data_IF_151364828632
#
_entry.id   IF_151364828632
#
_cell.length_a   1.000
_cell.length_b   1.000
_cell.length_c   1.000
_cell.angle_alpha   90.00
_cell.angle_beta   90.00
_cell.angle_gamma   90.00
#
_symmetry.space_group_name_H-M   'P 1'
#
loop_
_entity.id
_entity.type
_entity.pdbx_description
1 polymer ?
#
# COMPACT_ATOMS: atom_id res chain seq x y z
N UNK A 1 -5.06 -16.45 -11.11
CA UNK A 1 -6.41 -16.34 -10.79
C UNK A 1 -6.25 -15.52 -9.63
N UNK A 2 -6.37 -14.47 -9.05
CA UNK A 2 -6.56 -13.60 -8.12
C UNK A 2 -7.69 -13.56 -7.63
N UNK A 3 -7.71 -13.78 -5.76
CA UNK A 3 -9.17 -14.00 -5.82
C UNK A 3 -9.75 -12.21 -5.62
N UNK A 4 -10.87 -12.34 -6.48
CA UNK A 4 -11.93 -11.66 -6.61
C UNK A 4 -12.41 -10.64 -5.81
N UNK A 5 -12.83 -9.44 -5.15
CA UNK A 5 -13.55 -9.12 -3.84
C UNK A 5 -14.62 -10.13 -3.73
N UNK A 6 -14.60 -10.31 -2.59
CA UNK A 6 -15.92 -11.24 -2.50
C UNK A 6 -17.17 -11.14 -2.72
N UNK A 7 -18.10 -11.11 -3.38
CA UNK A 7 -19.46 -11.12 -4.06
C UNK A 7 -20.02 -11.87 -2.62
N UNK A 8 -19.49 -12.77 -1.90
CA UNK A 8 -20.65 -13.10 -0.88
C UNK A 8 -21.09 -11.99 0.48
N UNK A 9 -21.85 -12.09 0.76
CA UNK A 9 -22.73 -11.39 2.03
C UNK A 9 -21.23 -10.84 2.90
N UNK A 10 -21.57 -9.68 3.30
CA UNK A 10 -20.66 -9.06 4.58
C UNK A 10 -21.35 -8.75 5.36
N UNK A 11 -20.73 -9.38 6.40
CA UNK A 11 -21.70 -9.35 7.90
C UNK A 11 -21.51 -7.74 8.63
N UNK A 12 -21.58 -6.67 7.60
CA UNK A 12 -21.15 -5.37 8.43
C UNK A 12 -22.48 -4.63 9.41
N UNK A 13 -21.89 -4.77 10.43
CA UNK A 13 -22.39 -4.58 12.21
C UNK A 13 -23.38 -3.20 11.70
N UNK A 14 -24.39 -2.78 12.58
CA UNK A 14 -25.17 -1.94 11.96
C UNK A 14 -24.29 -0.62 12.03
N UNK A 15 -23.61 -0.07 13.17
CA UNK A 15 -22.77 0.54 13.53
C UNK A 15 -22.09 1.23 12.78
N UNK A 16 -21.60 0.39 11.73
CA UNK A 16 -20.74 0.67 10.46
C UNK A 16 -21.55 1.34 9.44
N UNK A 17 -22.64 1.70 9.36
CA UNK A 17 -23.94 2.17 8.58
C UNK A 17 -23.64 3.59 9.41
N UNK A 18 -23.60 3.57 10.25
CA UNK A 18 -24.30 4.69 11.70
C UNK A 18 -23.04 5.38 11.73
N UNK A 19 -21.98 5.08 11.85
CA UNK A 19 -20.72 5.87 12.07
C UNK A 19 -19.77 5.89 10.60
N UNK A 20 -20.34 6.02 9.61
CA UNK A 20 -19.75 6.26 8.25
C UNK A 20 -18.57 5.59 7.96
N UNK A 21 -18.26 4.17 8.23
CA UNK A 21 -17.38 3.69 8.10
C UNK A 21 -16.75 3.70 6.15
N UNK A 22 -15.05 4.30 7.01
CA UNK A 22 -14.63 3.95 5.29
C UNK A 22 -14.65 2.85 4.46
N UNK A 23 -14.77 2.74 3.29
CA UNK A 23 -14.54 1.45 2.07
C UNK A 23 -15.57 0.53 2.39
N UNK A 24 -16.67 0.67 2.91
CA UNK A 24 -18.06 0.19 3.04
C UNK A 24 -18.49 -0.22 1.34
N UNK A 25 -18.92 -1.21 0.96
CA UNK A 25 -19.49 -1.48 -0.41
C UNK A 25 -20.73 -0.40 -0.55
N UNK A 26 -21.47 0.14 -1.35
CA UNK A 26 -22.31 1.12 -1.68
C UNK A 26 -23.54 0.55 -1.21
N UNK A 27 -24.24 -0.81 -1.55
CA UNK A 27 -25.43 -1.30 -0.72
C UNK A 27 -25.16 -1.85 0.41
N UNK A 28 -24.20 -2.01 1.14
CA UNK A 28 -23.59 -2.34 2.47
C UNK A 28 -23.88 -3.94 2.61
N UNK A 29 -24.09 -4.62 1.45
CA UNK A 29 -24.01 -6.08 1.32
C UNK A 29 -22.97 -6.85 0.80
N UNK A 30 -22.20 -6.18 -0.02
CA UNK A 30 -21.21 -6.84 -0.93
C UNK A 30 -20.77 -6.18 -2.03
N UNK A 31 -19.47 -6.43 -2.31
CA UNK A 31 -18.53 -5.65 -2.65
C UNK A 31 -18.92 -5.96 -4.42
N UNK A 32 -19.43 -4.94 -5.34
CA UNK A 32 -19.26 -4.76 -6.82
C UNK A 32 -17.53 -4.39 -7.06
N UNK A 33 -17.55 -4.45 -8.41
CA UNK A 33 -16.50 -3.88 -9.32
C UNK A 33 -16.08 -2.08 -9.12
N UNK A 34 -17.62 -1.67 -9.46
CA UNK A 34 -17.32 -0.21 -9.08
C UNK A 34 -16.93 0.34 -7.86
N UNK A 35 -17.28 -0.90 -6.55
CA UNK A 35 -16.81 -0.16 -5.19
C UNK A 35 -15.73 -0.01 -5.09
N UNK A 36 -14.57 -0.54 -5.96
CA UNK A 36 -13.03 -0.34 -6.05
C UNK A 36 -13.15 1.08 -6.11
N UNK A 37 -13.21 1.58 -6.99
CA UNK A 37 -13.23 2.96 -7.75
C UNK A 37 -13.64 3.78 -6.18
N UNK A 38 -15.06 3.61 -5.85
CA UNK A 38 -15.77 4.45 -4.89
C UNK A 38 -14.44 4.56 -3.39
N UNK A 39 -13.53 3.11 -3.28
CA UNK A 39 -13.02 3.03 -2.21
C UNK A 39 -11.52 3.89 -2.14
N UNK A 40 -11.19 4.43 -3.66
CA UNK A 40 -9.63 4.94 -3.82
C UNK A 40 -10.00 6.08 -3.75
N UNK A 41 -11.23 6.49 -4.35
CA UNK A 41 -11.72 8.35 -4.18
C UNK A 41 -11.47 8.26 -2.25
N UNK A 42 -11.42 7.31 -1.80
CA UNK A 42 -11.60 8.19 0.09
C UNK A 42 -10.13 8.11 0.49
N UNK A 43 -9.13 7.92 -0.37
CA UNK A 43 -7.22 7.95 -0.05
C UNK A 43 -6.97 9.53 -0.57
N UNK A 44 -5.65 9.79 0.01
CA UNK A 44 -5.23 9.25 1.45
C UNK A 44 -6.10 9.43 2.45
N UNK A 45 -5.98 8.56 3.66
CA UNK A 45 -6.53 9.17 5.04
C UNK A 45 -5.40 9.79 5.83
N UNK A 46 -5.77 11.04 5.64
CA UNK A 46 -4.76 12.02 6.01
C UNK A 46 -4.96 12.29 8.08
N UNK A 47 -3.30 12.33 8.12
CA UNK A 47 -3.10 11.75 9.46
C UNK A 47 -1.74 12.23 9.85
N UNK A 48 -1.26 13.55 9.31
CA UNK A 48 -0.35 14.53 9.26
C UNK A 48 0.99 13.62 10.33
N UNK A 49 1.29 12.34 9.46
CA UNK A 49 2.59 11.66 10.52
C UNK A 49 2.28 10.73 11.61
N UNK A 50 0.86 11.32 11.92
CA UNK A 50 0.56 10.56 13.38
C UNK A 50 -0.23 9.12 13.07
N UNK A 51 0.10 8.06 13.30
CA UNK A 51 -0.10 6.67 12.45
C UNK A 51 -1.54 6.40 13.25
N UNK A 52 -1.92 6.90 15.12
CA UNK A 52 -2.57 7.00 15.91
C UNK A 52 -3.49 7.46 15.72
N UNK A 53 -3.70 9.05 14.65
CA UNK A 53 -4.77 9.29 14.26
C UNK A 53 -5.90 8.67 13.63
N UNK A 54 -5.45 7.27 12.71
CA UNK A 54 -6.18 6.35 12.02
C UNK A 54 -7.57 6.07 12.78
N UNK A 55 -8.91 6.05 12.28
CA UNK A 55 -9.48 5.77 12.93
C UNK A 55 -9.99 4.20 13.58
N UNK A 56 -10.23 4.41 14.75
CA UNK A 56 -10.36 3.09 15.40
C UNK A 56 -10.48 1.74 14.70
N UNK A 57 -12.17 1.76 14.16
CA UNK A 57 -12.26 0.74 13.54
C UNK A 57 -11.27 0.15 12.12
N UNK A 58 -11.11 1.24 11.71
CA UNK A 58 -9.48 0.44 10.81
C UNK A 58 -8.43 0.05 11.28
N UNK A 59 -8.38 -0.08 12.58
CA UNK A 59 -6.62 -0.46 13.28
C UNK A 59 -6.97 -1.96 14.06
N UNK A 60 -6.43 -3.29 13.87
CA UNK A 60 -6.83 -4.44 14.23
C UNK A 60 -6.00 -3.96 15.54
N UNK A 61 -5.14 -3.64 15.66
CA UNK A 61 -3.86 -2.84 17.11
C UNK A 61 -4.87 -2.26 18.15
N UNK A 62 -5.52 -1.63 17.14
CA UNK A 62 -6.62 -0.44 18.43
C UNK A 62 -7.86 -1.68 19.31
N UNK A 63 -7.41 -2.66 18.64
CA UNK A 63 -8.72 -3.56 18.87
C UNK A 63 -10.30 -2.98 18.19
N UNK A 64 -10.01 -1.96 17.53
CA UNK A 64 -11.38 -1.58 16.98
C UNK A 64 -12.60 -2.62 15.89
N UNK A 65 -11.89 -3.68 15.77
CA UNK A 65 -12.65 -4.80 14.90
C UNK A 65 -12.75 -6.11 15.87
N UNK A 66 -12.49 -6.45 17.61
CA UNK A 66 -12.13 -7.18 18.12
C UNK A 66 -13.05 -7.88 18.38
N UNK A 67 -14.57 -7.18 18.40
CA UNK A 67 -15.32 -7.89 18.84
C UNK A 67 -16.41 -8.10 17.52
N UNK A 68 -16.20 -7.66 16.11
CA UNK A 68 -16.68 -8.12 14.79
C UNK A 68 -16.14 -9.64 14.51
N UNK A 69 -17.01 -10.13 13.82
CA UNK A 69 -16.61 -10.80 12.52
C UNK A 69 -16.39 -10.72 10.94
N UNK A 70 -15.54 -9.07 10.95
CA UNK A 70 -14.76 -8.35 10.01
C UNK A 70 -13.56 -8.53 10.40
N UNK A 71 -13.34 -7.96 9.26
CA UNK A 71 -11.54 -7.08 9.60
C UNK A 71 -11.49 -6.05 8.44
N UNK A 72 -10.82 -5.33 8.82
CA UNK A 72 -10.67 -3.90 8.32
C UNK A 72 -9.86 -4.51 6.75
N UNK A 73 -10.27 -3.26 5.82
CA UNK A 73 -8.95 -3.57 4.60
C UNK A 73 -7.45 -3.05 5.08
N UNK A 74 -6.28 -3.74 4.14
CA UNK A 74 -5.21 -3.30 4.59
C UNK A 74 -4.72 -1.93 4.39
N UNK A 75 -4.29 -0.73 5.45
CA UNK A 75 -3.73 0.25 4.96
C UNK A 75 -2.33 -0.09 5.19
N UNK A 76 -1.32 0.52 4.34
CA UNK A 76 -0.40 1.73 4.43
C UNK A 76 0.23 2.11 4.98
N UNK A 77 0.64 2.48 5.53
CA UNK A 77 1.29 3.98 6.50
C UNK A 77 2.79 4.39 6.17
N UNK A 78 2.75 5.47 5.22
CA UNK A 78 3.88 5.94 4.83
C UNK A 78 4.35 6.79 3.84
N UNK A 79 4.81 7.21 2.42
CA UNK A 79 4.75 8.07 1.67
C UNK A 79 4.29 7.70 0.25
N UNK A 80 3.46 8.12 -0.57
CA UNK A 80 3.51 7.99 -1.85
C UNK A 80 4.79 8.94 -3.08
N UNK A 81 5.72 8.58 -3.56
CA UNK A 81 6.75 9.22 -4.25
C UNK A 81 6.45 9.03 -5.45
N UNK A 82 6.70 10.21 -6.13
CA UNK A 82 6.98 10.51 -7.46
C UNK A 82 8.32 9.60 -8.33
N UNK A 83 8.22 8.85 -9.36
CA UNK A 83 9.53 8.04 -9.42
C UNK A 83 10.89 8.83 -9.97
N UNK A 84 11.01 9.92 -10.61
CA UNK A 84 11.73 10.84 -10.64
C UNK A 84 12.89 10.97 -9.30
N UNK A 85 11.96 11.61 -8.19
CA UNK A 85 12.35 11.68 -6.78
C UNK A 85 12.73 10.16 -6.74
N UNK A 86 12.30 9.62 -6.18
CA UNK A 86 12.65 7.97 -5.78
C UNK A 86 14.00 7.37 -6.49
N UNK A 87 14.26 7.80 -7.81
CA UNK A 87 15.21 7.54 -8.54
C UNK A 87 16.38 7.89 -8.21
N UNK A 88 16.28 9.55 -8.33
CA UNK A 88 16.63 10.40 -7.78
C UNK A 88 17.99 9.81 -6.55
N UNK A 89 17.15 9.65 -6.06
CA UNK A 89 17.73 9.14 -4.33
C UNK A 89 18.44 8.07 -5.10
N UNK A 90 17.73 7.08 -5.05
CA UNK A 90 18.09 5.57 -5.55
C UNK A 90 19.83 5.71 -6.38
N UNK A 91 19.90 6.93 -7.21
CA UNK A 91 21.07 6.66 -7.84
C UNK A 91 22.40 7.21 -7.24
N UNK A 92 22.10 8.27 -6.18
CA UNK A 92 23.02 8.54 -5.04
C UNK A 92 23.08 8.08 -3.86
N UNK A 93 21.95 7.29 -3.45
CA UNK A 93 22.28 6.52 -2.05
C UNK A 93 22.86 4.72 -1.87
N UNK A 94 22.37 4.41 -3.09
CA UNK A 94 22.30 2.87 -3.60
C UNK A 94 22.47 2.61 -5.10
N UNK A 95 23.18 3.07 -5.71
CA UNK A 95 23.67 2.67 -7.21
C UNK A 95 23.73 1.36 -7.95
N UNK A 96 24.37 0.55 -6.60
CA UNK A 96 24.38 -0.71 -7.19
C UNK A 96 23.50 -1.35 -7.33
N UNK A 97 21.91 -0.54 -6.73
CA UNK A 97 20.58 -1.74 -6.50
C UNK A 97 20.28 -1.42 -8.04
N UNK A 98 20.45 -0.17 -9.14
CA UNK A 98 19.67 -0.65 -9.91
C UNK A 98 19.54 -1.18 -11.10
N UNK A 99 18.53 -1.57 -11.34
CA UNK A 99 17.99 -2.98 -12.23
C UNK A 99 18.17 -2.36 -13.66
N UNK A 100 18.60 -2.95 -14.63
CA UNK A 100 18.46 -2.65 -15.96
C UNK A 100 17.26 -3.52 -16.51
N UNK A 101 16.65 -3.06 -17.94
CA UNK A 101 15.58 -3.18 -18.73
C UNK A 101 16.04 -2.57 -19.89
N UNK A 102 15.33 -3.61 -21.02
CA UNK A 102 14.85 -3.03 -22.24
C UNK A 102 13.42 -2.77 -22.00
N UNK A 103 13.40 -1.41 -22.86
CA UNK A 103 11.89 -0.40 -22.73
C UNK A 103 12.26 0.69 -23.12
N UNK A 104 10.89 1.55 -23.44
CA UNK A 104 10.83 2.30 -23.83
C UNK A 104 10.67 3.48 -22.88
N UNK A 105 11.06 4.80 -22.84
CA UNK A 105 11.14 5.83 -21.64
C UNK A 105 10.30 5.32 -21.18
N UNK A 106 8.73 5.38 -21.01
CA UNK A 106 7.56 5.11 -20.08
C UNK A 106 7.70 3.92 -19.63
N UNK A 107 7.73 2.72 -20.20
CA UNK A 107 8.12 1.60 -19.45
C UNK A 107 9.35 1.69 -18.56
N UNK A 108 10.33 2.26 -18.76
CA UNK A 108 11.71 2.18 -17.92
C UNK A 108 11.35 2.98 -16.56
N UNK A 109 10.97 4.25 -16.99
CA UNK A 109 10.75 5.50 -15.61
C UNK A 109 9.26 5.39 -14.76
N UNK A 110 8.20 5.53 -15.55
CA UNK A 110 7.37 5.66 -15.02
C UNK A 110 6.00 4.36 -14.97
N UNK A 111 6.41 3.23 -15.79
CA UNK A 111 4.88 2.38 -15.99
C UNK A 111 5.33 1.42 -14.30
N UNK A 112 4.35 1.23 -13.73
CA UNK A 112 3.93 0.45 -12.78
C UNK A 112 2.76 -0.67 -13.28
N UNK A 113 3.57 -1.90 -13.46
CA UNK A 113 2.64 -3.12 -13.63
C UNK A 113 1.25 -3.29 -12.52
N UNK A 114 0.35 -2.71 -13.21
CA UNK A 114 -0.81 -2.73 -11.95
C UNK A 114 -1.94 -3.10 -13.13
N UNK A 115 -1.89 -4.67 -12.54
CA UNK A 115 -2.76 -6.04 -13.76
C UNK A 115 -4.36 -4.92 -13.57
N UNK A 116 -4.49 -4.32 -13.65
CA UNK A 116 -5.75 -3.38 -14.05
C UNK A 116 -5.44 -2.43 -14.72
N UNK A 117 -4.64 -2.06 -16.31
CA UNK A 117 -4.34 -1.37 -16.94
C UNK A 117 -4.53 0.02 -16.98
N UNK A 118 -4.80 0.56 -15.83
CA UNK A 118 -4.82 2.59 -15.97
C UNK A 118 -3.82 3.03 -16.42
N UNK A 119 -2.15 3.01 -16.25
CA UNK A 119 -1.02 3.21 -16.63
C UNK A 119 -1.00 2.35 -17.97
N UNK A 120 -1.14 1.12 -18.53
CA UNK A 120 -0.80 0.45 -19.80
C UNK A 120 -1.36 1.24 -20.69
N UNK A 121 -2.68 2.25 -20.97
CA UNK A 121 -2.99 2.98 -21.74
C UNK A 121 -2.20 4.10 -22.00
N UNK A 122 -1.30 4.37 -21.50
CA UNK A 122 0.34 5.32 -21.37
C UNK A 122 1.13 4.67 -21.97
N UNK A 123 1.85 3.66 -22.51
CA UNK A 123 2.60 2.98 -22.71
C UNK A 123 1.93 3.18 -24.50
N UNK A 124 2.62 3.64 -25.28
CA UNK A 124 3.36 3.82 -26.63
C UNK A 124 4.53 2.15 -27.07
N UNK A 125 3.39 0.90 -27.30
CA UNK A 125 3.91 -0.40 -27.44
C UNK A 125 5.19 -0.17 -28.72
N UNK A 126 4.35 0.86 -29.75
CA UNK A 126 5.38 1.02 -31.03
C UNK A 126 6.82 1.53 -31.11
N UNK A 127 6.55 2.38 -29.38
CA UNK A 127 7.98 3.32 -29.84
C UNK A 127 9.35 2.36 -29.29
N UNK A 128 10.69 3.17 -29.50
CA UNK A 128 11.58 2.30 -30.23
C UNK A 128 12.26 2.09 -28.40
N UNK A 129 12.55 0.72 -27.88
CA UNK A 129 13.01 0.17 -26.99
C UNK A 129 14.75 0.37 -27.22
N UNK A 130 14.90 0.31 -25.64
CA UNK A 130 16.35 0.75 -25.40
C UNK A 130 16.82 -0.05 -24.11
N UNK A 131 17.63 -0.66 -23.84
CA UNK A 131 18.42 -0.68 -22.36
C UNK A 131 18.65 0.76 -21.49
N UNK A 132 17.91 0.33 -20.46
CA UNK A 132 18.38 1.72 -19.57
C UNK A 132 17.66 0.88 -18.39
N UNK A 133 18.07 1.97 -17.18
CA UNK A 133 17.72 1.62 -15.87
C UNK A 133 15.50 1.73 -15.50
N UNK A 134 15.44 0.85 -14.96
CA UNK A 134 14.29 0.56 -14.62
C UNK A 134 13.59 0.21 -13.08
N UNK A 135 13.01 1.93 -12.76
CA UNK A 135 12.25 2.13 -12.18
C UNK A 135 11.61 1.00 -11.05
N UNK A 136 10.52 0.52 -11.85
CA UNK A 136 9.83 -1.10 -11.43
C UNK A 136 10.68 -2.36 -10.84
N UNK A 137 11.34 -2.40 -11.31
CA UNK A 137 12.53 -3.59 -11.22
C UNK A 137 13.14 -3.48 -9.81
N UNK A 138 13.52 -2.03 -10.02
CA UNK A 138 14.59 -1.64 -8.66
C UNK A 138 14.22 -1.49 -7.85
N UNK A 139 12.73 -0.38 -7.78
CA UNK A 139 12.45 0.22 -6.57
C UNK A 139 11.66 -1.42 -5.59
N UNK A 140 10.96 -2.57 -6.57
CA UNK A 140 10.42 -3.75 -6.07
C UNK A 140 11.84 -5.27 -6.09
N UNK A 141 12.42 -4.97 -6.35
CA UNK A 141 14.00 -5.39 -5.92
C UNK A 141 14.33 -5.94 -4.66
N UNK A 142 14.58 -7.02 -4.18
CA UNK A 142 14.64 -7.77 -2.89
C UNK A 142 15.83 -6.65 -2.61
N UNK A 143 16.99 -6.65 -3.47
CA UNK A 143 18.53 -5.98 -3.26
C UNK A 143 18.04 -4.72 -3.10
N UNK A 144 17.17 -3.85 -3.21
CA UNK A 144 17.23 -2.31 -2.90
C UNK A 144 16.19 -2.22 -1.42
N UNK A 145 15.33 -3.32 -1.62
CA UNK A 145 14.82 -3.43 -0.26
C UNK A 145 16.00 -3.77 1.12
N UNK A 146 16.52 -4.68 1.13
CA UNK A 146 17.59 -5.05 1.79
C UNK A 146 18.37 -4.03 2.72
N UNK A 147 19.25 -3.59 1.09
CA UNK A 147 20.02 -1.84 1.05
C UNK A 147 19.67 -1.41 2.23
N UNK A 148 17.96 -0.31 1.57
CA UNK A 148 17.54 0.48 2.83
C UNK A 148 17.20 -0.31 4.19
N UNK A 149 16.54 -1.52 4.27
CA UNK A 149 16.41 -2.02 5.81
C UNK A 149 18.16 -1.40 6.63
N UNK A 150 18.83 -2.20 5.83
CA UNK A 150 20.57 -1.79 6.12
C UNK A 150 20.43 -0.65 6.56
N UNK A 151 20.38 0.71 5.77
CA UNK A 151 20.57 2.17 5.67
C UNK A 151 20.05 2.22 7.04
N UNK A 152 18.67 2.17 7.11
CA UNK A 152 17.87 2.73 8.21
C UNK A 152 17.95 2.03 9.43
N UNK A 153 18.70 1.03 9.24
CA UNK A 153 18.98 0.05 10.73
C UNK A 153 17.77 -0.78 11.25
N UNK A 154 16.94 -1.20 11.11
CA UNK A 154 15.82 -1.88 10.91
C UNK A 154 15.96 -3.27 11.93
N UNK A 155 15.68 -3.06 12.94
CA UNK A 155 15.70 -4.56 13.65
C UNK A 155 15.02 -5.86 12.93
N UNK A 156 15.57 -6.86 12.75
CA UNK A 156 15.40 -7.99 12.10
C UNK A 156 13.63 -8.57 12.65
N UNK A 157 13.55 -8.42 13.66
CA UNK A 157 11.73 -9.07 13.88
C UNK A 157 11.19 -7.27 12.93
N UNK A 158 11.59 -6.41 12.79
CA UNK A 158 10.33 -5.57 12.59
C UNK A 158 10.58 -4.98 11.07
N UNK A 159 11.68 -5.55 10.25
CA UNK A 159 11.86 -5.73 8.55
C UNK A 159 10.69 -6.59 7.53
N UNK A 160 9.92 -6.69 8.27
CA UNK A 160 8.97 -7.36 8.14
C UNK A 160 7.45 -6.06 7.45
N UNK A 161 7.81 -4.61 8.51
CA UNK A 161 6.85 -3.33 8.47
C UNK A 161 6.96 -2.92 7.17
N UNK A 162 8.75 -3.24 7.01
CA UNK A 162 9.02 -2.10 5.81
C UNK A 162 8.81 -2.77 4.61
N UNK A 163 7.87 -1.86 3.80
CA UNK A 163 7.81 -2.85 2.31
C UNK A 163 8.08 -1.52 0.90
N UNK A 164 7.85 -1.47 -0.31
CA UNK A 164 7.26 -0.79 -1.54
C UNK A 164 6.50 -0.94 -1.65
N UNK A 165 5.47 -0.42 -1.27
CA UNK A 165 4.00 -0.78 -1.76
C UNK A 165 3.64 -0.14 -3.29
N UNK A 166 2.72 -0.65 -4.00
CA UNK A 166 2.41 0.30 -5.34
C UNK A 166 0.92 1.01 -3.88
N UNK A 167 1.00 2.99 -4.14
CA UNK A 167 0.20 3.77 -3.52
C UNK A 167 -0.84 4.17 -4.79
N UNK A 168 -1.94 4.24 -4.38
CA UNK A 168 -2.78 5.13 -5.37
C UNK A 168 -3.22 6.30 -4.21
N UNK A 169 -3.76 7.35 -5.45
CA UNK A 169 -3.77 8.48 -4.67
C UNK A 169 -5.81 8.52 -5.14
N UNK A 170 -6.51 9.50 -4.75
CA UNK A 170 -8.01 9.45 -5.05
C UNK A 170 -8.52 9.69 -6.50
N UNK A 171 -7.54 9.96 -7.37
CA UNK A 171 -8.09 9.67 -8.33
C UNK A 171 -7.91 7.97 -9.61
N UNK A 172 -6.96 7.35 -8.57
CA UNK A 172 -6.56 6.22 -9.33
C UNK A 172 -5.15 5.97 -9.84
N UNK A 173 -4.12 7.07 -10.09
CA UNK A 173 -3.17 7.14 -10.20
C UNK A 173 -2.00 6.51 -9.34
N UNK A 174 -1.44 5.13 -9.51
CA UNK A 174 -0.31 4.59 -8.95
C UNK A 174 0.65 5.52 -8.69
N UNK A 175 1.03 4.90 -7.53
CA UNK A 175 3.10 5.67 -7.35
C UNK A 175 3.70 4.51 -6.69
N UNK A 176 5.47 4.52 -6.48
CA UNK A 176 5.55 4.57 -5.58
C UNK A 176 5.60 4.45 -3.91
N UNK A 177 5.45 3.62 -3.72
CA UNK A 177 5.74 3.95 -1.79
C UNK A 177 6.49 3.36 -1.53
N UNK A 178 6.60 4.23 -0.23
CA UNK A 178 7.68 3.79 1.10
C UNK A 178 6.63 3.61 2.15
N UNK A 179 6.59 2.47 2.49
CA UNK A 179 5.20 1.57 3.48
C UNK A 179 6.29 1.38 4.60
N UNK A 180 5.76 2.19 5.75
CA UNK A 180 6.39 1.83 7.15
C UNK A 180 5.64 1.01 7.89
N UNK A 181 4.76 0.36 7.80
CA UNK A 181 3.50 -0.85 8.61
C UNK A 181 2.66 -0.65 7.96
N UNK A 182 1.96 -1.50 9.02
CA UNK A 182 -0.06 -1.51 8.83
C UNK A 182 -0.72 -1.12 9.42
N UNK A 183 -1.90 -0.94 9.37
CA UNK A 183 -2.99 -1.02 10.18
C UNK A 183 -3.25 -2.26 10.83
N UNK A 184 -2.60 -3.84 10.39
CA UNK A 184 -2.94 -4.63 11.42
C UNK A 184 -1.74 -5.22 11.88
N UNK A 185 -0.34 -4.97 11.56
CA UNK A 185 0.71 -5.64 11.97
C UNK A 185 2.15 -4.44 12.42
N UNK A 186 1.12 -3.38 12.57
CA UNK A 186 1.85 -1.85 13.40
C UNK A 186 2.75 -1.04 12.16
N UNK A 187 3.26 -0.29 13.06
CA UNK A 187 4.00 0.70 12.04
C UNK A 187 5.66 1.01 12.59
N UNK A 188 6.54 1.10 12.34
CA UNK A 188 8.07 1.00 12.63
C UNK A 188 8.23 2.96 13.16
N UNK A 189 9.10 2.14 14.64
CA UNK A 189 9.08 2.98 15.36
C UNK A 189 9.51 4.73 15.40
N UNK A 190 9.21 5.70 15.52
CA UNK A 190 9.36 6.93 15.29
C UNK A 190 10.74 7.39 15.18
N UNK A 191 11.98 6.59 15.74
CA UNK A 191 13.40 6.88 15.37
C UNK A 191 13.49 6.39 13.37
N UNK A 192 13.26 4.97 13.65
CA UNK A 192 13.25 4.38 11.88
C UNK A 192 12.78 5.42 10.85
N UNK A 193 11.61 5.93 11.00
CA UNK A 193 10.65 7.05 10.20
C UNK A 193 11.41 8.41 10.19
N UNK A 194 12.12 8.65 10.98
CA UNK A 194 12.78 9.95 11.16
C UNK A 194 14.07 9.41 10.37
N UNK A 195 14.94 8.77 10.27
CA UNK A 195 15.95 8.01 9.65
C UNK A 195 15.79 7.97 7.88
N UNK A 196 14.30 7.54 8.08
CA UNK A 196 13.43 7.34 6.12
C UNK A 196 13.50 8.54 6.21
N UNK A 197 12.81 9.71 7.13
CA UNK A 197 12.81 10.68 5.92
C UNK A 197 13.92 12.04 5.65
N UNK A 198 15.06 11.61 6.45
CA UNK A 198 16.28 12.17 6.03
C UNK A 198 16.92 11.53 4.74
N UNK A 199 16.80 10.37 4.71
CA UNK A 199 17.30 9.18 3.59
C UNK A 199 16.76 9.70 2.03
N UNK A 200 15.58 10.17 2.47
CA UNK A 200 14.30 9.81 1.59
C UNK A 200 13.73 11.56 0.75
N UNK A 201 14.47 12.56 1.66
CA UNK A 201 13.75 14.08 1.52
C UNK A 201 12.97 14.21 1.61
N UNK A 202 12.39 13.63 2.95
CA UNK A 202 10.55 13.45 2.96
C UNK A 202 10.04 14.66 4.63
N UNK A 203 9.15 15.01 4.80
CA UNK A 203 8.72 15.29 6.19
C UNK A 203 7.69 14.49 6.79
N UNK A 204 7.52 13.97 7.65
CA UNK A 204 6.88 13.54 8.48
C UNK A 204 5.17 13.67 8.80
N UNK A 205 5.32 14.67 8.51
CA UNK A 205 4.22 15.15 8.53
C UNK A 205 2.93 14.62 7.24
N UNK A 206 3.64 14.85 6.29
CA UNK A 206 3.50 14.44 4.62
C UNK A 206 3.10 12.61 4.39
N UNK A 207 3.30 11.96 5.76
CA UNK A 207 3.05 10.21 6.13
C UNK A 207 1.63 9.95 6.15
N UNK A 208 0.68 9.03 5.66
CA UNK A 208 -0.58 9.46 5.39
C UNK A 208 -0.96 7.47 5.39
N UNK A 209 -1.79 7.50 5.32
CA UNK A 209 -2.69 5.92 5.65
C UNK A 209 -3.16 5.67 4.11
N UNK A 210 -2.79 4.43 3.27
CA UNK A 210 -2.93 4.27 2.04
C UNK A 210 -3.80 2.91 1.82
N UNK A 211 -4.63 2.79 0.72
CA UNK A 211 -5.29 1.36 1.39
C UNK A 211 -4.80 0.40 0.33
N UNK A 212 -4.03 -0.58 0.42
CA UNK A 212 -3.57 -1.74 0.03
C UNK A 212 -4.13 -2.00 -1.70
N UNK A 213 -3.73 -2.16 -2.55
CA UNK A 213 -4.90 -2.59 -3.82
C UNK A 213 -5.32 -3.86 -3.81
N UNK A 214 -4.46 -5.00 -3.35
CA UNK A 214 -5.14 -6.05 -3.83
C UNK A 214 -6.20 -6.86 -2.22
N UNK A 215 -5.91 -5.57 -1.20
CA UNK A 215 -6.79 -6.17 0.05
C UNK A 215 -7.61 -4.87 0.49
N UNK A 216 -8.31 -4.44 -0.67
CA UNK A 216 -8.89 -2.74 -0.38
C UNK A 216 -10.34 -2.87 0.19
N UNK A 217 -11.21 -4.52 0.50
CA UNK A 217 -11.97 -4.40 1.29
C UNK A 217 -12.26 -4.86 2.35
N UNK A 218 -13.20 -4.44 3.07
CA UNK A 218 -13.68 -5.20 4.51
C UNK A 218 -14.13 -6.88 4.07
N UNK A 219 -13.48 -7.84 5.19
CA UNK A 219 -13.77 -9.30 4.89
C UNK A 219 -13.96 -9.65 5.99
N UNK A 220 -15.08 -11.00 5.79
CA UNK A 220 -15.39 -11.59 6.97
C UNK A 220 -14.33 -12.12 7.45
N UNK A 221 -14.02 -12.55 8.89
CA UNK A 221 -13.62 -13.47 9.51
C UNK A 221 -13.98 -14.85 9.00
N UNK A 222 -12.40 -15.99 8.94
CA UNK A 222 -12.84 -16.99 8.66
C UNK A 222 -13.76 -17.85 9.53
N UNK A 223 -14.45 -18.40 9.73
CA UNK A 223 -15.44 -19.14 10.85
C UNK A 223 -14.10 -19.69 11.81
N UNK A 224 -14.00 -19.14 12.52
CA UNK A 224 -13.02 -20.05 13.68
C UNK A 224 -13.63 -21.21 13.47
N UNK A 225 -12.67 -22.32 13.19
CA UNK A 225 -13.16 -23.59 13.37
C UNK A 225 -13.36 -24.15 14.61
N UNK A 226 -15.30 -24.17 14.35
CA UNK A 226 -15.48 -25.37 15.03
C UNK A 226 -14.21 -26.72 15.68
N UNK A 227 -14.06 -26.20 16.78
CA UNK A 227 -13.67 -27.91 17.45
C UNK A 227 -14.25 -28.68 16.96
N UNK A 228 -13.62 -30.17 16.41
CA UNK A 228 -14.28 -30.96 16.42
C UNK A 228 -14.48 -31.46 18.05
N UNK A 229 -15.48 -31.55 18.14
CA UNK A 229 -16.34 -32.49 19.46
C UNK A 229 -15.89 -33.58 19.39
N UNK A 230 -15.17 -34.49 20.38
CA UNK A 230 -14.99 -35.77 19.78
C UNK A 230 -16.25 -36.88 19.74
#
# INVERSE_FOLDING_TARGET
>A
MLPGAPADGLALPDRARHEEWKFIPRDGNGYANEDKTHCFEQQPIIVNGRPDDLQPYLSVITGGCADLDIRPPILHFGWRLESSKLMGIIRTEFPNCIAFAAGNSIELTEFIDDEEGKQEAQVDWDAPTAMGECAMMTVYGQILKNAVLERLRVPHEYRPLFRFPVLTDARGYTGFGLGMGTNVEGVLALDVLQRACELFELDIESAQWYLDRKRWFWKNRAPSGTALVR
#
